data_IF_102985889157
#
_entry.id   IF_102985889157
#
_cell.length_a   1.000
_cell.length_b   1.000
_cell.length_c   1.000
_cell.angle_alpha   90.00
_cell.angle_beta   90.00
_cell.angle_gamma   90.00
#
_symmetry.space_group_name_H-M   'P 1'
#
loop_
_entity.id
_entity.type
_entity.pdbx_description
1 polymer ?
#
# COMPACT_ATOMS: atom_id res chain seq x y z
N UNK A 1 -4.21 19.15 -47.47
CA UNK A 1 -3.87 20.01 -46.69
C UNK A 1 -4.68 20.65 -45.43
N UNK A 2 -5.47 18.99 -45.35
CA UNK A 2 -6.33 19.79 -44.15
C UNK A 2 -6.55 18.75 -43.04
N UNK A 3 -5.02 18.25 -42.76
CA UNK A 3 -4.89 17.32 -41.51
C UNK A 3 -3.43 17.68 -40.36
N UNK A 4 -3.14 19.40 -40.96
CA UNK A 4 -2.47 20.02 -40.19
C UNK A 4 -3.01 20.32 -38.98
N UNK A 5 -4.17 20.80 -39.21
CA UNK A 5 -4.65 21.85 -38.32
C UNK A 5 -6.21 21.21 -37.33
N UNK A 6 -5.94 19.73 -37.14
CA UNK A 6 -7.07 19.56 -35.83
C UNK A 6 -6.05 18.59 -34.87
N UNK A 7 -4.81 18.81 -34.66
CA UNK A 7 -4.26 18.92 -33.68
C UNK A 7 -4.73 19.71 -32.77
N UNK A 8 -6.30 19.46 -31.76
CA UNK A 8 -6.91 20.11 -30.81
C UNK A 8 -5.57 20.36 -29.45
N UNK A 9 -5.25 22.01 -29.64
CA UNK A 9 -4.06 22.29 -28.83
C UNK A 9 -4.91 21.75 -27.28
N UNK A 10 -3.94 20.58 -26.92
CA UNK A 10 -3.94 20.28 -24.93
C UNK A 10 -3.83 21.14 -24.34
N UNK A 11 -4.86 21.62 -23.40
CA UNK A 11 -4.75 22.52 -22.67
C UNK A 11 -3.83 22.20 -21.43
N UNK A 12 -2.79 23.09 -20.98
CA UNK A 12 -2.82 22.95 -19.62
C UNK A 12 -3.45 22.20 -18.41
N UNK A 13 -4.68 22.46 -18.39
CA UNK A 13 -5.69 22.64 -18.01
C UNK A 13 -6.30 21.23 -17.96
N UNK A 14 -5.80 20.63 -18.81
CA UNK A 14 -6.55 19.23 -19.27
C UNK A 14 -5.60 18.39 -18.44
N UNK A 15 -4.16 18.48 -18.58
CA UNK A 15 -3.31 17.99 -18.42
C UNK A 15 -3.19 17.63 -17.03
N UNK A 16 -3.65 18.83 -15.87
CA UNK A 16 -3.70 19.00 -14.32
C UNK A 16 -4.63 18.14 -14.00
N UNK A 17 -6.40 18.26 -15.07
CA UNK A 17 -6.92 17.35 -14.19
C UNK A 17 -6.69 15.96 -14.71
N UNK A 18 -6.19 15.56 -15.58
CA UNK A 18 -5.92 14.21 -15.42
C UNK A 18 -5.09 13.76 -14.33
N UNK A 19 -3.67 14.36 -14.36
CA UNK A 19 -2.80 14.22 -13.32
C UNK A 19 -3.72 14.15 -11.91
N UNK A 20 -4.69 14.97 -11.65
CA UNK A 20 -5.29 15.15 -10.22
C UNK A 20 -6.04 13.29 -10.54
N UNK A 21 -7.14 13.06 -11.30
CA UNK A 21 -7.66 11.50 -11.54
C UNK A 21 -6.56 10.85 -11.26
N UNK A 22 -5.54 10.93 -12.00
CA UNK A 22 -4.50 9.82 -11.87
C UNK A 22 -3.64 8.91 -11.18
N UNK A 23 -3.44 10.51 -10.58
CA UNK A 23 -1.50 10.58 -10.06
C UNK A 23 -0.85 10.45 -10.91
N UNK A 24 -0.65 10.07 -12.25
CA UNK A 24 0.69 9.77 -13.35
C UNK A 24 1.32 11.28 -13.63
N UNK A 25 2.13 10.83 -13.73
CA UNK A 25 3.57 12.47 -14.32
C UNK A 25 2.87 12.69 -15.21
N UNK A 26 3.27 14.35 -14.97
CA UNK A 26 2.79 15.39 -15.89
C UNK A 26 2.44 14.85 -17.28
N UNK A 27 4.06 14.72 -17.67
CA UNK A 27 4.94 14.37 -18.65
C UNK A 27 4.07 13.39 -19.52
N UNK A 28 3.71 12.25 -18.42
CA UNK A 28 2.86 10.62 -19.33
C UNK A 28 1.31 11.60 -19.61
N UNK A 29 1.17 12.00 -18.69
CA UNK A 29 -0.72 12.62 -19.38
C UNK A 29 -0.56 13.39 -20.22
N UNK A 30 0.41 14.44 -20.58
CA UNK A 30 0.29 15.12 -21.85
C UNK A 30 0.72 14.59 -23.00
N UNK A 31 1.59 13.54 -22.78
CA UNK A 31 1.66 12.37 -24.23
C UNK A 31 0.59 11.71 -24.30
N UNK A 32 -0.11 11.40 -23.08
CA UNK A 32 -1.74 9.98 -23.27
C UNK A 32 -2.50 11.02 -24.14
N UNK A 33 -2.65 12.22 -23.64
CA UNK A 33 -4.17 12.99 -24.32
C UNK A 33 -3.76 13.73 -25.47
N UNK A 34 -2.13 14.12 -25.86
CA UNK A 34 -1.81 13.61 -27.29
C UNK A 34 -2.24 12.70 -28.27
N UNK A 35 -1.92 11.38 -27.76
CA UNK A 35 -2.17 10.06 -28.73
C UNK A 35 -3.77 9.63 -28.49
N UNK A 36 -4.83 10.18 -27.94
CA UNK A 36 -6.23 10.07 -27.92
C UNK A 36 -6.65 11.21 -28.31
N UNK A 37 -5.80 12.09 -28.43
CA UNK A 37 -6.37 13.56 -29.01
C UNK A 37 -7.38 14.28 -28.16
N UNK A 38 -6.88 14.01 -26.72
CA UNK A 38 -7.55 15.00 -25.59
C UNK A 38 -9.49 14.08 -25.24
N UNK A 39 -9.36 12.84 -25.80
CA UNK A 39 -10.01 11.76 -25.26
C UNK A 39 -9.77 11.51 -23.78
N UNK A 40 -10.28 11.71 -22.63
CA UNK A 40 -10.01 11.84 -21.32
C UNK A 40 -9.98 10.59 -21.00
N UNK A 41 -11.64 9.51 -20.98
CA UNK A 41 -11.55 8.41 -20.72
C UNK A 41 -10.32 7.07 -21.39
N UNK A 42 -10.26 7.46 -22.53
CA UNK A 42 -9.14 6.59 -23.69
C UNK A 42 -7.79 6.79 -22.80
N UNK A 43 -7.58 8.35 -22.83
CA UNK A 43 -6.06 8.70 -21.53
C UNK A 43 -6.49 7.98 -20.33
N UNK A 44 -7.13 7.59 -19.39
CA UNK A 44 -6.88 7.44 -18.19
C UNK A 44 -6.48 5.86 -18.71
N UNK A 45 -7.18 5.13 -19.16
CA UNK A 45 -7.53 3.64 -19.43
C UNK A 45 -5.54 3.54 -20.02
N UNK A 46 -5.34 3.97 -21.08
CA UNK A 46 -3.86 4.16 -22.03
C UNK A 46 -2.81 3.72 -20.62
N UNK A 47 -2.90 4.84 -19.72
CA UNK A 47 -2.48 5.24 -18.27
C UNK A 47 -2.22 4.28 -17.48
N UNK A 48 -3.32 3.16 -17.19
CA UNK A 48 -3.74 2.08 -16.78
C UNK A 48 -2.78 0.97 -16.74
N UNK A 49 -2.84 1.14 -18.54
CA UNK A 49 -2.07 -0.10 -19.30
C UNK A 49 -0.50 0.47 -18.84
N UNK A 50 0.13 1.63 -19.59
CA UNK A 50 1.24 1.71 -19.29
C UNK A 50 1.49 1.46 -17.33
N UNK A 51 0.71 1.68 -16.91
CA UNK A 51 1.26 1.76 -15.68
C UNK A 51 1.51 0.15 -15.13
N UNK A 52 0.18 -0.58 -16.08
CA UNK A 52 0.77 -2.19 -15.45
C UNK A 52 1.92 -2.53 -16.57
N UNK A 53 2.57 -2.07 -17.22
CA UNK A 53 3.63 -2.59 -18.42
C UNK A 53 4.95 -1.55 -17.62
N UNK A 54 4.88 -0.90 -16.64
CA UNK A 54 5.98 -0.15 -15.84
C UNK A 54 6.11 -0.60 -14.70
N UNK A 55 5.18 -1.62 -14.18
CA UNK A 55 4.85 -2.10 -12.84
C UNK A 55 5.59 -3.18 -12.80
N UNK A 56 5.17 -4.41 -14.38
CA UNK A 56 5.87 -5.66 -14.57
C UNK A 56 7.16 -5.62 -15.09
N UNK A 57 7.60 -4.22 -15.41
CA UNK A 57 9.47 -4.41 -15.43
C UNK A 57 10.24 -4.16 -14.34
N UNK A 58 9.40 -3.63 -13.54
CA UNK A 58 9.88 -3.92 -12.32
C UNK A 58 9.78 -5.23 -10.89
N UNK A 59 8.62 -5.64 -11.52
CA UNK A 59 8.15 -6.81 -10.63
C UNK A 59 9.93 -7.82 -9.83
N UNK A 60 11.09 -7.70 -10.86
CA UNK A 60 11.99 -8.41 -10.66
C UNK A 60 13.19 -7.67 -9.88
N UNK A 61 12.75 -6.11 -9.34
CA UNK A 61 13.71 -5.85 -8.80
C UNK A 61 13.92 -6.16 -6.62
N UNK A 62 14.82 -6.05 -6.42
CA UNK A 62 14.50 -6.51 -4.86
C UNK A 62 14.35 -5.16 -4.23
N UNK A 63 13.03 -5.68 -3.49
CA UNK A 63 12.05 -5.23 -2.66
C UNK A 63 12.55 -5.24 -1.15
N UNK A 64 13.72 -4.77 -0.94
CA UNK A 64 14.20 -5.07 0.68
C UNK A 64 14.09 -4.54 1.89
N UNK A 65 13.61 -3.36 1.22
CA UNK A 65 13.07 -1.75 2.44
C UNK A 65 11.74 -2.64 2.50
N UNK A 66 10.73 -1.73 3.61
CA UNK A 66 9.41 -1.38 3.22
C UNK A 66 9.07 -0.83 4.78
N UNK A 67 7.53 -1.24 5.49
CA UNK A 67 6.55 -0.92 6.24
C UNK A 67 6.43 -1.81 6.78
N UNK A 68 5.96 -2.31 8.06
CA UNK A 68 4.83 -3.15 9.07
C UNK A 68 3.99 -2.19 9.51
N UNK A 69 2.76 -2.29 8.90
CA UNK A 69 2.41 -1.44 9.99
C UNK A 69 1.08 -2.70 10.70
N UNK A 70 -0.03 -2.26 11.46
CA UNK A 70 -1.22 -2.72 11.87
C UNK A 70 -2.81 -2.37 11.89
N UNK A 71 -3.57 -2.70 12.00
CA UNK A 71 -4.56 -2.27 12.16
C UNK A 71 -5.84 -3.08 13.69
N UNK A 72 -6.10 -2.61 14.18
CA UNK A 72 -7.38 -3.24 15.59
C UNK A 72 -8.92 -2.47 15.28
N UNK A 73 -9.54 -3.56 15.16
CA UNK A 73 -10.83 -2.69 15.21
C UNK A 73 -11.37 -2.03 16.50
N UNK A 74 -11.93 -1.19 16.88
CA UNK A 74 -12.68 -0.29 17.41
C UNK A 74 -12.73 -1.28 18.75
N UNK A 75 -13.74 -2.23 18.32
CA UNK A 75 -14.00 -3.00 19.66
C UNK A 75 -12.83 -3.98 19.96
N UNK A 76 -11.39 -3.82 19.50
CA UNK A 76 -10.73 -4.68 19.63
C UNK A 76 -10.44 -5.94 19.92
N UNK A 77 -11.11 -6.57 19.17
CA UNK A 77 -11.71 -8.26 19.16
C UNK A 77 -11.02 -8.65 17.72
N UNK A 78 -10.47 -8.03 16.57
CA UNK A 78 -10.27 -8.22 15.38
C UNK A 78 -8.98 -7.54 15.37
N UNK A 79 -8.06 -7.89 14.94
CA UNK A 79 -6.58 -6.90 14.48
C UNK A 79 -5.72 -7.89 13.31
N UNK A 80 -5.11 -7.18 12.50
CA UNK A 80 -4.29 -7.38 11.57
C UNK A 80 -2.81 -6.47 11.72
N UNK A 81 -1.46 -7.45 10.86
CA UNK A 81 -0.58 -7.22 10.96
C UNK A 81 -0.10 -7.73 9.51
N UNK A 82 0.67 -6.15 8.94
CA UNK A 82 0.72 -6.40 7.27
C UNK A 82 2.33 -6.24 7.28
N UNK A 83 2.87 -6.47 6.16
CA UNK A 83 4.17 -6.21 5.77
C UNK A 83 4.51 -5.98 4.19
N UNK A 84 4.37 -4.63 4.02
CA UNK A 84 4.69 -4.22 2.58
C UNK A 84 5.76 -3.53 2.01
N UNK A 85 6.78 -4.71 0.98
CA UNK A 85 7.90 -4.19 1.20
C UNK A 85 8.02 -3.21 -0.15
N UNK A 86 8.92 -2.30 -0.06
CA UNK A 86 9.46 -1.53 -1.34
C UNK A 86 10.91 -1.49 -1.93
N UNK A 87 12.07 -0.54 -2.74
CA UNK A 87 13.02 -1.08 -2.91
C UNK A 87 14.36 -0.21 -1.92
N UNK A 88 13.65 1.05 -1.41
CA UNK A 88 14.05 1.67 -0.61
C UNK A 88 13.59 2.49 0.41
N UNK A 89 14.12 2.87 1.61
CA UNK A 89 13.28 3.58 2.27
C UNK A 89 12.95 4.66 2.84
N UNK A 90 13.44 5.90 1.88
CA UNK A 90 12.23 6.98 1.44
C UNK A 90 11.44 6.49 0.89
N UNK A 91 10.86 5.46 0.22
CA UNK A 91 9.35 4.94 0.09
C UNK A 91 8.88 5.09 0.99
N UNK A 92 9.42 4.10 2.46
CA UNK A 92 8.99 3.44 3.41
C UNK A 92 8.73 5.00 4.38
N UNK A 93 8.99 5.83 4.43
CA UNK A 93 8.84 7.36 4.69
C UNK A 93 7.79 8.36 4.28
N UNK A 94 7.48 8.14 2.69
CA UNK A 94 6.61 8.40 1.84
C UNK A 94 5.14 8.24 2.57
N UNK A 95 4.54 9.29 2.65
CA UNK A 95 2.76 9.60 3.28
C UNK A 95 1.62 8.79 2.45
N UNK A 96 2.06 8.76 1.28
CA UNK A 96 1.34 8.12 -0.02
C UNK A 96 1.51 6.77 0.14
N UNK A 97 2.80 5.94 0.54
CA UNK A 97 2.97 4.55 0.90
C UNK A 97 2.44 4.33 2.37
N UNK A 98 2.70 4.84 2.96
CA UNK A 98 2.40 5.04 4.52
C UNK A 98 0.83 5.02 4.49
N UNK A 99 -0.14 5.74 3.48
CA UNK A 99 -1.53 5.45 3.51
C UNK A 99 -2.13 4.22 2.86
N UNK A 100 -1.53 4.26 1.80
CA UNK A 100 -1.73 3.03 1.11
C UNK A 100 -1.76 1.93 2.32
N UNK A 101 -0.44 1.29 3.16
CA UNK A 101 -0.10 0.19 3.62
C UNK A 101 -1.27 0.40 4.95
N UNK A 102 -1.69 1.35 5.47
CA UNK A 102 -2.62 1.99 6.73
C UNK A 102 -3.93 1.07 5.80
N UNK A 103 -4.37 1.39 4.97
CA UNK A 103 -5.48 1.19 3.80
C UNK A 103 -5.87 -0.62 3.39
N UNK A 104 -4.86 -1.08 3.43
CA UNK A 104 -4.68 -2.47 3.07
C UNK A 104 -4.47 -2.91 4.56
N UNK A 105 -3.81 -2.73 5.90
CA UNK A 105 -3.83 -2.89 6.93
C UNK A 105 -5.37 -3.42 7.46
N UNK A 106 -6.68 -2.29 7.31
CA UNK A 106 -7.87 -1.92 7.41
C UNK A 106 -8.56 -2.84 6.24
N UNK A 107 -8.75 -3.16 5.53
CA UNK A 107 -9.18 -4.26 4.20
C UNK A 107 -8.80 -5.32 4.77
N UNK A 108 -7.56 -5.73 5.61
CA UNK A 108 -7.73 -7.29 6.03
C UNK A 108 -8.26 -7.60 7.04
N UNK A 109 -8.78 -6.85 8.31
CA UNK A 109 -9.35 -6.57 9.13
C UNK A 109 -11.21 -6.66 8.87
N UNK A 110 -11.32 -5.68 7.85
CA UNK A 110 -12.68 -5.89 7.18
C UNK A 110 -13.22 -6.67 6.16
N UNK A 111 -12.16 -7.21 5.06
CA UNK A 111 -12.38 -8.50 4.07
C UNK A 111 -12.25 -10.06 4.72
N UNK A 112 -11.55 -9.87 5.33
CA UNK A 112 -10.88 -11.48 6.20
C UNK A 112 -10.29 -12.21 4.53
N UNK A 113 -9.34 -11.80 3.82
CA UNK A 113 -8.92 -12.22 2.66
C UNK A 113 -7.89 -13.88 3.12
N UNK A 114 -7.82 -14.73 3.07
CA UNK A 114 -7.03 -15.87 3.18
C UNK A 114 -5.74 -15.67 3.11
N UNK A 115 -5.63 -15.56 1.77
CA UNK A 115 -3.96 -15.06 0.87
C UNK A 115 -3.79 -13.99 0.68
N UNK A 116 -2.55 -13.18 0.60
CA UNK A 116 -2.26 -12.18 -0.33
C UNK A 116 -2.79 -11.87 -1.71
N UNK A 117 -3.09 -13.21 -2.49
CA UNK A 117 -3.70 -13.24 -4.01
C UNK A 117 -4.97 -13.29 -3.73
N UNK A 118 -5.70 -13.67 -2.79
CA UNK A 118 -7.14 -12.84 -2.48
C UNK A 118 -7.33 -11.51 -2.10
N UNK A 119 -6.11 -10.94 -1.07
CA UNK A 119 -6.12 -9.89 -0.71
C UNK A 119 -5.99 -9.07 -2.04
N UNK A 120 -5.28 -9.20 -3.01
CA UNK A 120 -5.06 -8.51 -3.84
C UNK A 120 -6.29 -8.63 -5.21
N UNK A 121 -6.73 -9.39 -5.66
CA UNK A 121 -8.08 -9.88 -6.10
C UNK A 121 -9.49 -8.84 -5.65
N UNK A 122 -9.67 -8.91 -4.45
CA UNK A 122 -10.72 -7.99 -3.54
C UNK A 122 -10.92 -6.41 -4.08
N UNK A 123 -12.05 -6.39 -4.45
CA UNK A 123 -12.31 -4.56 -3.96
C UNK A 123 -11.35 -3.85 -3.80
N UNK A 124 -11.07 -3.21 -3.87
CA UNK A 124 -10.18 -2.15 -2.69
C UNK A 124 -10.83 -0.99 -2.03
N UNK A 125 -11.04 -0.89 -0.27
CA UNK A 125 -12.14 0.07 0.19
C UNK A 125 -11.70 1.56 0.37
N UNK A 126 -10.55 1.72 -0.13
CA UNK A 126 -10.14 3.03 -0.12
C UNK A 126 -9.96 3.76 -1.40
N UNK A 127 -10.23 3.20 -2.62
CA UNK A 127 -10.37 3.49 -3.97
C UNK A 127 -11.70 2.80 -4.51
N UNK A 128 -12.47 3.00 -4.39
CA UNK A 128 -13.73 2.50 -5.24
C UNK A 128 -13.91 2.14 -6.69
N UNK A 129 -14.11 0.96 -7.03
CA UNK A 129 -13.99 0.44 -8.65
C UNK A 129 -12.58 -0.11 -9.18
N UNK A 130 -11.88 -0.38 -8.20
CA UNK A 130 -10.40 -0.63 -8.36
C UNK A 130 -10.21 -2.21 -7.33
N UNK A 131 -9.24 -3.04 -7.73
CA UNK A 131 -8.95 -3.97 -6.80
C UNK A 131 -7.51 -3.55 -5.79
N UNK A 132 -6.89 -4.35 -5.03
CA UNK A 132 -6.07 -4.05 -4.62
C UNK A 132 -4.60 -3.97 -4.91
N UNK A 133 -5.34 -4.97 -5.87
CA UNK A 133 -3.78 -5.05 -6.52
C UNK A 133 -3.84 -4.00 -7.91
N UNK A 134 -4.41 -3.70 -8.11
CA UNK A 134 -4.80 -2.41 -9.03
C UNK A 134 -4.01 -1.45 -8.54
N UNK A 135 -4.69 -0.90 -7.11
CA UNK A 135 -3.89 0.30 -6.83
C UNK A 135 -2.43 -0.22 -6.57
N UNK A 136 -1.94 -0.99 -6.15
CA UNK A 136 -0.75 -1.51 -5.49
C UNK A 136 -0.13 -1.13 -7.06
N UNK A 137 -0.40 -1.47 -8.34
CA UNK A 137 0.23 -1.41 -9.69
C UNK A 137 0.01 0.34 -9.85
N UNK A 138 -1.06 1.10 -9.90
CA UNK A 138 -1.28 2.34 -9.74
C UNK A 138 -0.18 3.05 -8.98
N UNK A 139 0.18 2.35 -7.70
CA UNK A 139 1.03 3.14 -6.51
C UNK A 139 2.92 2.57 -7.58
N UNK A 140 2.84 1.74 -7.70
CA UNK A 140 4.79 1.30 -8.22
C UNK A 140 4.60 2.49 -9.47
N UNK A 141 3.75 2.48 -10.33
CA UNK A 141 3.63 3.45 -11.47
C UNK A 141 3.83 4.83 -11.07
N UNK A 142 3.40 5.36 -10.18
CA UNK A 142 3.15 6.32 -9.46
C UNK A 142 4.86 6.90 -8.87
N UNK A 143 4.92 6.30 -7.64
CA UNK A 143 5.89 6.58 -6.69
C UNK A 143 7.64 5.70 -7.61
N UNK A 144 7.25 5.22 -8.79
CA UNK A 144 8.76 4.68 -9.56
C UNK A 144 9.55 3.80 -8.90
N UNK A 145 9.02 2.73 -7.87
CA UNK A 145 9.79 1.57 -7.35
C UNK A 145 9.02 0.04 -6.91
N UNK A 146 9.47 -0.93 -6.88
CA UNK A 146 9.17 -2.26 -6.70
C UNK A 146 8.15 -1.88 -5.81
N UNK A 147 7.09 -2.69 -5.50
CA UNK A 147 6.50 -2.59 -4.10
C UNK A 147 5.79 -4.39 -3.94
N UNK A 148 5.57 -4.39 -3.20
CA UNK A 148 4.95 -5.82 -2.90
C UNK A 148 4.39 -5.95 -1.43
N UNK A 149 3.45 -6.43 -1.55
CA UNK A 149 2.38 -7.32 0.13
C UNK A 149 2.77 -8.45 -0.29
N UNK A 150 4.00 -8.55 1.25
CA UNK A 150 4.68 -9.72 1.55
C UNK A 150 4.02 -10.68 1.62
N UNK A 151 3.14 -10.40 3.39
CA UNK A 151 2.75 -11.47 4.20
C UNK A 151 1.61 -10.37 5.25
N UNK A 152 0.75 -11.06 5.89
CA UNK A 152 0.16 -10.55 6.60
C UNK A 152 -0.57 -11.77 7.99
N UNK A 153 -1.13 -10.84 9.04
CA UNK A 153 -1.83 -12.31 9.38
C UNK A 153 -2.83 -11.19 10.39
N UNK A 154 -4.08 -12.23 10.20
CA UNK A 154 -5.31 -11.56 11.19
C UNK A 154 -5.83 -12.38 12.09
N UNK A 155 -6.12 -11.96 13.51
CA UNK A 155 -6.55 -12.83 14.83
C UNK A 155 -7.80 -11.88 14.84
N UNK A 156 -8.89 -12.61 15.44
CA UNK A 156 -9.97 -12.54 15.85
C UNK A 156 -9.83 -13.17 17.60
N UNK A 157 -10.68 -12.28 18.20
CA UNK A 157 -10.47 -13.05 19.74
C UNK A 157 -11.74 -12.98 20.26
N UNK A 158 -12.09 -13.64 21.51
CA UNK A 158 -13.30 -12.83 22.45
C UNK A 158 -12.89 -12.33 23.10
N UNK A 159 -11.27 -12.21 23.30
CA UNK A 159 -10.46 -11.34 24.48
C UNK A 159 -10.24 -9.77 23.73
N UNK A 160 -8.83 -9.45 23.67
CA UNK A 160 -8.64 -8.12 23.97
C UNK A 160 -7.17 -8.28 22.80
N UNK A 161 -7.33 -7.34 21.87
CA UNK A 161 -5.68 -6.84 20.81
C UNK A 161 -5.80 -5.94 21.13
N UNK A 162 -4.26 -6.37 20.87
CA UNK A 162 -3.25 -4.76 21.23
C UNK A 162 -2.32 -4.82 19.92
N UNK A 163 -1.79 -3.51 19.46
CA UNK A 163 -0.64 -3.60 18.77
C UNK A 163 0.65 -2.51 19.26
N UNK A 164 1.42 -2.49 18.37
CA UNK A 164 3.29 -2.07 19.13
C UNK A 164 3.67 -1.78 17.78
N UNK A 165 3.84 -0.58 17.09
CA UNK A 165 4.73 -0.17 16.18
C UNK A 165 5.82 0.41 16.87
N UNK A 166 7.61 -0.36 16.02
CA UNK A 166 8.80 0.02 16.49
C UNK A 166 9.74 0.57 15.49
N UNK A 167 10.41 1.60 15.99
CA UNK A 167 11.02 2.24 14.72
C UNK A 167 10.41 2.49 13.22
N UNK A 168 9.93 3.32 13.28
CA UNK A 168 8.73 4.04 12.47
C UNK A 168 8.42 2.91 11.25
N UNK A 169 7.83 1.86 11.83
CA UNK A 169 7.26 0.77 10.78
C UNK A 169 8.33 -0.15 10.29
N UNK A 170 9.61 -0.50 11.38
CA UNK A 170 10.30 -1.58 11.21
C UNK A 170 9.68 -2.94 11.85
N UNK A 171 9.24 -2.65 12.60
CA UNK A 171 8.82 -4.03 13.45
C UNK A 171 7.28 -3.72 13.80
N UNK A 172 6.68 -4.86 13.92
CA UNK A 172 5.05 -4.45 14.51
C UNK A 172 4.79 -5.86 15.23
N UNK A 173 4.23 -5.69 16.19
CA UNK A 173 3.63 -6.50 17.47
C UNK A 173 2.31 -6.26 17.54
N UNK A 174 2.07 -7.30 17.28
CA UNK A 174 0.00 -7.59 17.81
C UNK A 174 -0.02 -8.87 18.68
N UNK A 175 -0.84 -8.40 19.84
CA UNK A 175 -0.83 -9.61 21.13
C UNK A 175 -2.07 -9.67 21.16
N UNK A 176 -2.85 -11.14 21.60
CA UNK A 176 -4.12 -11.33 21.92
C UNK A 176 -3.92 -11.38 23.57
N UNK A 177 -4.89 -10.64 24.19
CA UNK A 177 -4.80 -11.25 25.46
C UNK A 177 -6.25 -11.66 26.19
N UNK A 178 -6.37 -12.84 27.19
CA UNK A 178 -7.47 -13.03 27.77
C UNK A 178 -7.83 -12.73 29.32
N UNK A 179 -8.43 -11.36 29.52
CA UNK A 179 -8.44 -10.54 30.33
C UNK A 179 -7.41 -9.04 30.89
N UNK A 180 -7.65 -8.91 31.29
CA UNK A 180 -6.76 -7.86 31.86
C UNK A 180 -7.28 -6.53 31.14
N UNK A 181 -6.62 -4.84 30.68
CA UNK A 181 -7.17 -3.91 30.27
C UNK A 181 -6.25 -3.52 29.20
N UNK A 182 -6.61 -2.57 28.19
CA UNK A 182 -5.77 -2.25 26.93
C UNK A 182 -4.19 -1.53 27.30
N UNK A 183 -4.24 -1.09 29.00
CA UNK A 183 -2.66 -0.61 28.80
C UNK A 183 -1.95 -1.93 29.35
N UNK A 184 -2.60 -2.58 29.50
CA UNK A 184 -1.77 -4.20 30.06
C UNK A 184 -1.46 -4.60 28.91
N UNK A 185 -2.30 -5.00 27.95
CA UNK A 185 -2.10 -5.49 26.94
C UNK A 185 -0.80 -4.23 25.82
N UNK A 186 -1.07 -2.95 25.49
CA UNK A 186 0.20 -2.61 25.18
C UNK A 186 1.65 -2.75 25.83
N UNK A 187 1.60 -2.51 27.22
CA UNK A 187 2.92 -3.29 28.47
C UNK A 187 3.75 -4.10 27.77
N UNK A 188 2.64 -4.86 27.28
CA UNK A 188 3.12 -6.65 26.46
C UNK A 188 3.56 -6.45 25.37
N UNK A 189 3.03 -5.81 24.83
CA UNK A 189 3.20 -5.50 23.30
C UNK A 189 4.44 -4.80 23.25
N UNK A 190 4.87 -3.61 23.98
CA UNK A 190 5.82 -3.02 24.05
C UNK A 190 7.39 -3.81 24.71
N UNK A 191 7.01 -4.79 25.87
CA UNK A 191 8.08 -5.74 26.56
C UNK A 191 8.40 -6.65 25.40
N UNK A 192 7.16 -7.48 25.06
CA UNK A 192 7.90 -8.83 23.57
C UNK A 192 9.11 -8.31 22.67
N UNK A 193 9.03 -6.63 22.21
CA UNK A 193 10.17 -6.39 21.44
C UNK A 193 11.48 -5.58 22.46
N UNK A 194 11.31 -5.10 23.33
CA UNK A 194 12.17 -4.15 24.24
C UNK A 194 13.33 -5.41 25.28
N UNK A 195 12.25 -5.88 25.42
CA UNK A 195 13.20 -6.97 26.79
C UNK A 195 14.05 -8.17 26.25
N UNK A 196 15.20 -7.87 26.32
CA UNK A 196 16.18 -9.12 26.00
C UNK A 196 15.70 -10.60 26.36
N UNK A 197 15.53 -11.55 25.33
CA UNK A 197 15.24 -12.73 25.54
C UNK A 197 16.29 -13.96 25.79
N UNK A 198 16.14 -14.73 26.69
CA UNK A 198 17.70 -15.63 26.75
C UNK A 198 18.06 -16.05 25.32
N UNK A 199 17.38 -16.35 24.63
CA UNK A 199 17.99 -17.08 23.11
C UNK A 199 18.57 -15.40 22.39
N UNK A 200 18.83 -14.12 22.30
CA UNK A 200 18.76 -13.16 22.43
C UNK A 200 20.39 -13.37 22.47
N UNK A 201 20.79 -13.99 23.54
CA UNK A 201 22.36 -13.40 24.04
C UNK A 201 23.41 -14.57 23.44
N UNK A 202 22.98 -15.50 23.10
CA UNK A 202 23.47 -16.83 22.16
C UNK A 202 23.84 -16.42 20.64
N UNK A 203 23.30 -15.34 19.70
CA UNK A 203 23.11 -14.82 18.64
C UNK A 203 24.46 -13.42 18.55
N UNK A 204 25.23 -13.59 20.25
CA UNK A 204 26.38 -12.61 19.81
C UNK A 204 27.17 -13.16 20.03
N UNK A 205 27.81 -14.35 19.28
CA UNK A 205 29.32 -14.42 19.09
C UNK A 205 29.30 -15.25 17.60
#
# INVERSE_FOLDING_TARGET
>A
ASDVYKRQMITANQVKELREKTGAGMMDCKKVLAETNGDEEKAIELLRERGIAKAAKKSDRIAAEGLVTTYVSEDKKIGAVVEVNAETDFVAKNEEFRSFVADVAKQIVEKNPATVEELLEQPSIAEAGKTVGEVLTGKIATIGENMSIRRFERFETNGLIESYIHGDGKIGVLVEVEGGNSQFAKDICCLLYTSPRPRDRTRSR
#
